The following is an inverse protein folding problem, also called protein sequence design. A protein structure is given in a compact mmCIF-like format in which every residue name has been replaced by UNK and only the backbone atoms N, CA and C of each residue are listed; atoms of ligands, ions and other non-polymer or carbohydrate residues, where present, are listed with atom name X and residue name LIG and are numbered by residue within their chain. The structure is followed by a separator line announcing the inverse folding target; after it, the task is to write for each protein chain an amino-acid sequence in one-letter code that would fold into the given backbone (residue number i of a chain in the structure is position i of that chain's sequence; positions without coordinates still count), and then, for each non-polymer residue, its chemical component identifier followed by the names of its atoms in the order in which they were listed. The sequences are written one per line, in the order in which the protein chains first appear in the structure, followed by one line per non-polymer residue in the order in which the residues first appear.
data_IF_412941491843
#
_entry.id   IF_412941491843
#
_cell.length_a   1.000
_cell.length_b   1.000
_cell.length_c   1.000
_cell.angle_alpha   90.00
_cell.angle_beta   90.00
_cell.angle_gamma   90.00
#
_symmetry.space_group_name_H-M   'P 1'
#
loop_
_entity.id
_entity.type
_entity.pdbx_description
1 polymer ?
#
# COMPACT_ATOMS: atom_id res chain seq x y z
N UNK A 1 15.26 -22.29 15.32
CA UNK A 1 14.60 -21.78 14.54
C UNK A 1 12.99 -21.74 13.94
N UNK A 2 12.24 -22.57 14.89
CA UNK A 2 11.01 -22.89 14.99
C UNK A 2 9.67 -21.40 14.70
N UNK A 3 10.11 -20.27 15.18
CA UNK A 3 9.35 -19.33 15.26
C UNK A 3 10.00 -18.06 14.29
N UNK A 4 11.48 -18.18 13.83
CA UNK A 4 11.99 -17.02 12.97
C UNK A 4 10.52 -16.19 11.84
N UNK A 5 10.02 -16.83 11.23
CA UNK A 5 9.01 -16.45 10.65
C UNK A 5 8.00 -15.64 11.16
N UNK A 6 7.52 -16.02 11.99
CA UNK A 6 6.27 -15.43 13.05
C UNK A 6 7.11 -14.25 13.74
N UNK A 7 8.84 -14.79 14.46
CA UNK A 7 9.51 -13.16 14.41
C UNK A 7 8.94 -12.25 13.48
N UNK A 8 9.74 -12.33 12.71
CA UNK A 8 9.95 -11.50 11.16
C UNK A 8 8.53 -11.00 11.09
N UNK A 9 7.41 -11.56 11.12
CA UNK A 9 6.17 -10.65 10.67
C UNK A 9 5.78 -9.76 11.80
N UNK A 10 6.12 -10.16 12.82
CA UNK A 10 5.79 -9.48 14.19
C UNK A 10 6.49 -8.58 14.14
N UNK A 11 7.41 -7.92 14.13
CA UNK A 11 8.62 -7.18 13.92
C UNK A 11 7.87 -6.39 12.56
N UNK A 12 7.76 -6.52 11.54
CA UNK A 12 7.36 -5.81 10.26
C UNK A 12 5.87 -5.09 10.86
N UNK A 13 4.98 -5.91 11.53
CA UNK A 13 3.80 -5.32 11.74
C UNK A 13 3.96 -4.31 12.55
N UNK A 14 4.76 -4.60 13.75
CA UNK A 14 5.37 -3.35 14.80
C UNK A 14 5.89 -2.36 14.47
N UNK A 15 6.36 -2.47 13.81
CA UNK A 15 7.63 -1.30 12.46
C UNK A 15 6.38 -0.39 11.74
N UNK A 16 5.34 -1.59 11.04
CA UNK A 16 4.39 -0.51 10.46
C UNK A 16 3.47 0.66 11.84
N UNK A 17 2.78 -0.31 12.46
CA UNK A 17 1.92 0.32 13.24
C UNK A 17 2.91 1.48 14.14
N UNK A 18 4.00 1.52 14.44
CA UNK A 18 5.04 2.44 15.06
C UNK A 18 5.25 3.49 14.02
N UNK A 19 5.55 3.39 12.85
CA UNK A 19 5.71 4.39 11.76
C UNK A 19 4.34 5.24 11.53
N UNK A 20 2.99 4.35 11.54
CA UNK A 20 1.65 4.76 11.10
C UNK A 20 1.55 5.45 12.35
N UNK A 21 1.55 5.01 13.15
CA UNK A 21 1.02 5.98 14.13
C UNK A 21 2.05 7.65 14.50
N UNK A 22 3.36 7.25 14.28
CA UNK A 22 3.93 8.63 14.34
C UNK A 22 3.99 9.53 13.52
N UNK A 23 3.79 8.86 12.08
CA UNK A 23 3.22 10.12 10.77
C UNK A 23 1.79 10.11 11.30
N UNK A 24 0.83 10.16 11.72
CA UNK A 24 -0.54 9.94 12.39
C UNK A 24 -0.31 11.04 12.91
N UNK A 25 0.81 11.22 13.85
CA UNK A 25 0.24 12.34 14.79
C UNK A 25 1.31 13.30 15.13
N UNK A 26 2.00 13.38 13.86
CA UNK A 26 2.73 14.88 13.14
C UNK A 26 2.22 15.52 11.89
N UNK A 27 1.55 14.67 11.02
CA UNK A 27 0.65 15.40 10.13
C UNK A 27 -1.19 14.88 10.34
N UNK A 28 -1.68 15.47 11.46
CA UNK A 28 -3.40 15.13 11.56
C UNK A 28 -4.40 14.98 10.57
N UNK A 29 -3.67 16.19 9.32
CA UNK A 29 -4.78 16.66 8.33
C UNK A 29 -3.81 15.94 7.05
N UNK A 30 -2.73 14.61 7.12
CA UNK A 30 -2.29 14.08 6.13
C UNK A 30 -3.30 12.94 5.49
N UNK A 31 -3.99 14.02 4.22
CA UNK A 31 -4.43 13.09 3.21
C UNK A 31 -4.09 11.73 2.82
N UNK A 32 -4.73 10.58 2.90
CA UNK A 32 -4.07 9.14 2.45
C UNK A 32 -4.09 9.44 1.06
N UNK A 33 -3.17 9.93 0.47
CA UNK A 33 -3.25 10.12 -1.47
C UNK A 33 -2.10 8.97 -1.62
N UNK A 34 -2.71 8.87 -3.37
CA UNK A 34 -1.93 7.90 -3.95
C UNK A 34 -0.41 8.31 -4.25
N UNK A 35 0.22 7.41 -4.51
CA UNK A 35 2.21 7.51 -4.98
C UNK A 35 1.70 9.25 -6.21
N UNK A 36 0.79 9.07 -6.81
CA UNK A 36 0.58 9.75 -7.89
C UNK A 36 0.41 11.71 -7.38
N UNK A 37 -0.55 11.81 -6.22
CA UNK A 37 -0.46 13.12 -6.02
C UNK A 37 1.36 13.89 -5.72
N UNK A 38 1.93 12.31 -4.67
CA UNK A 38 3.49 12.68 -4.29
C UNK A 38 4.21 12.51 -5.80
N UNK A 39 4.45 11.99 -6.45
CA UNK A 39 5.06 12.32 -8.29
C UNK A 39 4.50 13.54 -8.59
N UNK A 40 3.33 13.80 -8.65
CA UNK A 40 2.85 14.89 -9.59
C UNK A 40 3.42 16.48 -8.91
N UNK A 41 3.40 16.31 -7.70
CA UNK A 41 3.97 17.74 -6.94
C UNK A 41 5.74 17.73 -7.04
N UNK A 42 6.33 16.69 -6.99
CA UNK A 42 7.89 16.46 -7.26
C UNK A 42 7.94 17.17 -8.69
N UNK A 43 7.02 16.62 -9.92
CA UNK A 43 7.87 16.73 -11.39
C UNK A 43 7.29 18.32 -11.43
N UNK A 44 5.87 18.86 -10.50
CA UNK A 44 5.89 20.17 -10.74
C UNK A 44 7.14 21.12 -10.45
N UNK A 45 7.42 20.75 -9.28
CA UNK A 45 8.52 21.64 -8.57
C UNK A 45 9.86 21.81 -9.47
N UNK A 46 10.27 20.31 -10.03
CA UNK A 46 11.23 20.03 -11.05
C UNK A 46 11.33 21.01 -12.71
N UNK A 47 10.04 21.16 -13.05
CA UNK A 47 9.94 21.31 -13.88
C UNK A 47 9.12 22.89 -14.34
N UNK A 48 8.34 23.18 -13.09
CA UNK A 48 8.01 24.68 -13.14
C UNK A 48 6.48 24.27 -13.64
N UNK A 49 5.90 23.27 -14.11
CA UNK A 49 4.85 22.92 -14.81
C UNK A 49 3.78 22.80 -12.99
N UNK A 50 2.68 23.94 -13.20
CA UNK A 50 1.48 23.35 -12.39
C UNK A 50 1.18 22.09 -12.50
N UNK A 51 0.82 21.47 -11.35
CA UNK A 51 0.58 19.86 -10.55
C UNK A 51 -0.59 19.31 -11.76
N UNK A 52 -1.94 20.13 -11.64
CA UNK A 52 -3.14 19.49 -12.59
C UNK A 52 -2.35 19.85 -14.16
N UNK A 53 -1.66 20.18 -14.54
CA UNK A 53 -1.08 20.11 -16.03
C UNK A 53 0.13 19.26 -16.40
N UNK A 54 0.50 18.60 -14.85
CA UNK A 54 1.37 17.35 -15.15
C UNK A 54 0.89 15.95 -16.01
N UNK A 55 1.22 16.18 -16.88
CA UNK A 55 0.29 14.66 -17.82
C UNK A 55 1.46 13.48 -17.90
N UNK A 56 1.13 12.49 -17.30
CA UNK A 56 1.55 10.99 -17.66
C UNK A 56 2.42 10.90 -18.89
N UNK A 57 3.59 10.41 -19.14
CA UNK A 57 4.11 10.20 -20.37
C UNK A 57 3.39 9.47 -21.54
N UNK A 58 3.13 7.89 -20.45
CA UNK A 58 1.99 7.53 -21.33
C UNK A 58 0.29 7.34 -20.67
N UNK A 59 -0.77 7.70 -21.78
CA UNK A 59 -2.16 7.73 -21.31
C UNK A 59 -2.59 6.67 -20.27
N UNK A 60 -2.78 7.42 -19.14
CA UNK A 60 -3.05 6.23 -18.39
C UNK A 60 -4.69 6.28 -18.13
N UNK A 61 -5.20 5.56 -17.61
CA UNK A 61 -6.70 4.92 -17.80
C UNK A 61 -7.03 5.53 -16.76
N UNK A 62 -7.93 6.74 -16.34
CA UNK A 62 -8.30 7.03 -14.88
C UNK A 62 -10.03 6.46 -14.47
N UNK A 63 -10.46 6.01 -13.37
CA UNK A 63 -11.73 5.47 -13.36
C UNK A 63 -12.77 6.68 -13.17
N UNK A 64 -14.08 6.19 -13.86
CA UNK A 64 -15.04 7.32 -13.90
C UNK A 64 -15.73 8.39 -12.86
N UNK A 65 -15.30 7.15 -11.59
CA UNK A 65 -15.61 7.79 -9.85
C UNK A 65 -14.56 7.18 -8.99
N UNK A 66 -14.11 7.85 -8.07
CA UNK A 66 -13.79 7.87 -6.98
C UNK A 66 -13.65 6.39 -6.38
N UNK A 67 -15.57 6.39 -6.15
CA UNK A 67 -16.10 4.81 -5.78
C UNK A 67 -15.50 3.96 -6.16
N UNK A 68 -15.52 3.68 -8.01
CA UNK A 68 -15.13 2.76 -8.83
C UNK A 68 -13.77 2.54 -7.92
N UNK A 69 -12.37 3.79 -8.35
CA UNK A 69 -10.96 3.77 -7.42
C UNK A 69 -10.85 3.15 -6.31
N UNK A 70 -11.80 3.38 -5.66
CA UNK A 70 -11.76 2.68 -4.16
C UNK A 70 -12.08 1.32 -4.67
N UNK A 71 -13.44 0.80 -5.09
CA UNK A 71 -13.75 -0.43 -5.37
C UNK A 71 -12.16 -1.22 -5.78
N UNK A 72 -11.89 -0.62 -6.81
CA UNK A 72 -10.45 -1.53 -7.58
C UNK A 72 -9.25 -1.82 -6.24
N UNK A 73 -9.40 -0.61 -5.47
CA UNK A 73 -8.21 -0.77 -4.36
C UNK A 73 -8.66 -2.01 -3.14
N UNK A 74 -10.03 -1.63 -2.67
CA UNK A 74 -10.46 -2.88 -2.14
C UNK A 74 -10.65 -4.07 -2.82
N UNK A 75 -10.83 -4.15 -3.86
CA UNK A 75 -10.47 -5.43 -4.70
C UNK A 75 -9.45 -5.98 -4.83
N UNK A 76 -7.90 -5.42 -5.16
CA UNK A 76 -6.68 -5.44 -4.61
C UNK A 76 -5.97 -6.04 -3.02
N UNK A 77 -6.51 -5.12 -2.13
CA UNK A 77 -6.44 -5.68 -0.92
C UNK A 77 -7.05 -6.88 -0.59
N UNK A 78 -8.35 -7.29 -1.34
CA UNK A 78 -8.83 -8.82 -0.76
C UNK A 78 -8.05 -9.83 -1.71
N UNK A 79 -8.05 -9.82 -3.06
CA UNK A 79 -7.40 -10.69 -3.39
C UNK A 79 -5.75 -11.25 -3.04
N UNK A 80 -5.08 -10.05 -2.38
CA UNK A 80 -3.86 -9.94 -1.72
C UNK A 80 -3.72 -10.76 -0.41
N UNK A 81 -5.08 -10.37 0.15
CA UNK A 81 -5.80 -11.30 1.33
C UNK A 81 -5.95 -12.60 1.33
N UNK A 82 -6.31 -13.08 0.67
CA UNK A 82 -6.57 -14.14 0.10
C UNK A 82 -5.25 -15.09 0.10
N UNK A 83 -4.65 -14.70 -1.31
CA UNK A 83 -2.90 -15.23 -1.84
C UNK A 83 -2.25 -15.27 0.24
N UNK A 84 -2.17 -14.89 0.28
CA UNK A 84 -1.46 -14.30 1.69
C UNK A 84 -1.70 -15.89 2.88
N UNK A 85 -3.33 -15.55 3.04
CA UNK A 85 -4.49 -16.32 4.23
C UNK A 85 -4.07 -18.01 2.93
N UNK A 86 -4.17 -18.45 1.97
CA UNK A 86 -3.62 -19.40 1.65
C UNK A 86 -1.83 -19.86 1.44
N UNK A 87 -1.17 -19.32 1.17
CA UNK A 87 0.53 -19.03 1.70
C UNK A 87 0.85 -19.37 2.70
N UNK A 88 0.29 -18.93 3.75
CA UNK A 88 0.70 -19.12 5.72
C UNK A 88 -0.09 -20.23 5.90
N UNK A 89 -1.18 -20.37 5.26
CA UNK A 89 -2.29 -21.59 5.68
C UNK A 89 -1.33 -22.67 4.92
N UNK A 90 -0.87 -23.13 4.07
CA UNK A 90 -0.08 -24.54 3.41
C UNK A 90 1.42 -24.53 4.09
N UNK A 91 1.99 -23.29 4.21
CA UNK A 91 3.23 -23.70 5.24
C UNK A 91 2.84 -24.27 6.75
N UNK A 92 2.02 -23.49 7.01
CA UNK A 92 1.39 -24.38 8.82
C UNK A 92 0.97 -25.42 8.31
N UNK A 93 0.21 -25.97 7.41
CA UNK A 93 -0.18 -27.22 7.07
C UNK A 93 1.08 -28.50 7.20
N UNK A 94 1.66 -27.87 6.19
CA UNK A 94 2.82 -28.97 5.69
C UNK A 94 3.70 -29.21 7.18
N UNK A 95 3.68 -28.14 8.28
CA UNK A 95 4.25 -28.54 9.43
C UNK A 95 3.52 -29.70 10.46
N UNK A 96 2.36 -29.69 10.41
CA UNK A 96 1.52 -31.02 10.53
C UNK A 96 1.83 -32.55 10.14
N UNK A 97 2.69 -32.53 9.14
CA UNK A 97 1.91 -33.75 7.95
C UNK A 97 3.59 -34.70 8.08
N UNK A 98 4.57 -33.64 8.43
CA UNK A 98 5.69 -34.35 9.07
C UNK A 98 6.11 -34.45 10.62
#
# INVERSE_FOLDING_TARGET
MKYQFEIIVGLIVILFIGTFLYTSSINPDAEFGGSDGVGSAVVSELTGIPEDDVKPLIPQWAPPSGEIESGLFALQAAFGGVILGLGFGYLIGQRTTQ
#
